data_IF_772179727211
#
_entry.id   IF_772179727211
#
_cell.length_a   1.000
_cell.length_b   1.000
_cell.length_c   1.000
_cell.angle_alpha   90.00
_cell.angle_beta   90.00
_cell.angle_gamma   90.00
#
_symmetry.space_group_name_H-M   'P 1'
#
loop_
_entity.id
_entity.type
_entity.pdbx_description
1 polymer ?
#
# COMPACT_ATOMS: atom_id res chain seq x y z
N UNK A 1 -20.25 -15.59 3.85
CA UNK A 1 -19.06 -15.72 4.98
C UNK A 1 -17.86 -15.28 3.84
N UNK A 2 -17.14 -13.99 4.83
CA UNK A 2 -16.33 -13.47 3.75
C UNK A 2 -14.91 -12.96 4.36
N UNK A 3 -14.99 -13.19 5.59
CA UNK A 3 -14.02 -12.50 7.09
C UNK A 3 -12.82 -13.24 7.39
N UNK A 4 -12.42 -14.38 6.07
CA UNK A 4 -11.34 -15.10 6.67
C UNK A 4 -9.92 -15.09 5.74
N UNK A 5 -9.71 -13.88 5.08
CA UNK A 5 -8.30 -13.65 4.39
C UNK A 5 -7.10 -13.49 4.76
N UNK A 6 -7.27 -12.65 6.01
CA UNK A 6 -6.21 -11.77 6.77
C UNK A 6 -5.77 -12.57 8.24
N UNK A 7 -4.20 -13.15 8.27
CA UNK A 7 -4.19 -13.84 9.35
C UNK A 7 -3.48 -12.60 10.59
N UNK A 8 -2.08 -11.71 10.15
CA UNK A 8 -2.15 -10.91 11.07
C UNK A 8 -0.74 -9.97 10.51
N UNK A 9 -0.93 -8.32 10.55
CA UNK A 9 0.19 -7.68 9.79
C UNK A 9 1.13 -7.00 11.17
N UNK A 10 2.41 -6.88 10.87
CA UNK A 10 3.29 -6.77 12.16
C UNK A 10 4.25 -6.10 10.98
N UNK A 11 5.28 -4.97 12.43
CA UNK A 11 5.79 -4.41 12.07
C UNK A 11 7.46 -4.44 12.29
N UNK A 12 7.50 -6.02 12.70
CA UNK A 12 8.67 -6.80 12.96
C UNK A 12 9.13 -7.20 11.85
N UNK A 13 10.40 -7.11 11.38
CA UNK A 13 11.13 -7.01 10.24
C UNK A 13 10.66 -8.93 10.30
N UNK A 14 10.59 -9.49 9.09
CA UNK A 14 10.63 -11.08 8.38
C UNK A 14 11.15 -11.01 7.25
N UNK A 15 12.67 -11.78 6.89
CA UNK A 15 13.14 -11.90 5.74
C UNK A 15 13.71 -10.63 5.47
N UNK A 16 13.55 -10.48 3.90
CA UNK A 16 14.53 -9.30 3.25
C UNK A 16 13.60 -7.97 3.68
N UNK A 17 12.33 -7.96 4.13
CA UNK A 17 11.50 -7.21 4.60
C UNK A 17 11.92 -6.09 5.86
N UNK A 18 12.69 -5.36 5.43
CA UNK A 18 12.95 -4.16 6.96
C UNK A 18 12.06 -3.35 7.59
N UNK A 19 10.67 -3.15 7.00
CA UNK A 19 9.80 -2.16 6.91
C UNK A 19 8.42 -2.25 7.83
N UNK A 20 8.35 -3.85 7.42
CA UNK A 20 7.36 -5.02 8.35
C UNK A 20 7.01 -5.84 7.23
N UNK A 21 6.09 -7.15 7.52
CA UNK A 21 5.15 -8.37 7.07
C UNK A 21 3.68 -7.97 7.20
N UNK A 22 3.07 -8.22 6.21
CA UNK A 22 1.52 -8.87 6.42
C UNK A 22 1.59 -10.27 5.88
N UNK A 23 0.88 -11.10 6.84
CA UNK A 23 0.10 -12.19 6.44
C UNK A 23 -0.74 -12.62 5.88
N UNK A 24 -0.96 -13.39 4.73
CA UNK A 24 -2.28 -13.51 4.33
C UNK A 24 -2.91 -14.94 3.96
N UNK A 25 -4.13 -14.95 4.09
CA UNK A 25 -4.24 -16.52 3.75
C UNK A 25 -4.02 -17.03 2.44
N UNK A 26 -3.29 -17.57 1.41
CA UNK A 26 -2.86 -17.92 -0.04
C UNK A 26 -4.12 -18.50 -0.49
N UNK A 27 -4.94 -17.58 -1.15
CA UNK A 27 -5.77 -17.57 -2.16
C UNK A 27 -5.34 -17.43 -3.86
N UNK A 28 -6.30 -18.06 -4.31
CA UNK A 28 -6.24 -18.16 -5.71
C UNK A 28 -6.87 -16.59 -6.02
N UNK A 29 -5.84 -15.35 -6.23
CA UNK A 29 -6.24 -13.91 -7.15
C UNK A 29 -5.51 -13.80 -8.27
N UNK A 30 -6.36 -12.93 -9.10
CA UNK A 30 -5.83 -12.61 -10.66
C UNK A 30 -5.14 -11.79 -10.49
N UNK A 31 -4.27 -11.57 -11.85
CA UNK A 31 -2.89 -10.78 -11.40
C UNK A 31 -3.20 -8.96 -11.49
N UNK A 32 -4.23 -9.12 -12.28
CA UNK A 32 -5.41 -7.55 -11.90
C UNK A 32 -5.25 -6.91 -10.29
N UNK A 33 -5.31 -8.18 -9.82
CA UNK A 33 -5.99 -8.01 -8.60
C UNK A 33 -4.77 -7.78 -7.40
N UNK A 34 -3.75 -8.44 -7.69
CA UNK A 34 -2.29 -8.38 -7.09
C UNK A 34 -1.41 -7.17 -7.90
N UNK A 35 -1.72 -6.29 -8.88
CA UNK A 35 -1.40 -5.63 -9.30
C UNK A 35 -1.89 -4.30 -8.49
N UNK A 36 -3.26 -3.95 -8.22
CA UNK A 36 -3.84 -3.51 -7.39
C UNK A 36 -3.43 -3.53 -6.42
N UNK A 37 -3.25 -4.33 -5.48
CA UNK A 37 -2.38 -4.65 -3.72
C UNK A 37 -0.68 -3.64 -3.87
N UNK A 38 -0.33 -4.65 -5.10
CA UNK A 38 1.40 -3.96 -5.36
C UNK A 38 0.97 -2.07 -5.47
N UNK A 39 -0.20 -1.71 -5.97
CA UNK A 39 0.16 -0.17 -6.37
C UNK A 39 0.36 0.28 -4.69
N UNK A 40 -0.69 -0.26 -4.11
CA UNK A 40 -1.83 0.51 -2.92
C UNK A 40 -0.21 1.27 -1.42
N UNK A 41 0.66 0.13 -1.34
CA UNK A 41 1.80 0.54 -0.55
C UNK A 41 2.38 1.82 -0.80
N UNK A 42 3.04 2.11 -1.70
CA UNK A 42 3.64 2.83 -2.06
C UNK A 42 2.88 4.14 -2.36
N UNK A 43 1.61 4.27 -3.15
CA UNK A 43 0.91 5.50 -2.93
C UNK A 43 0.16 5.73 -1.55
N UNK A 44 0.34 5.13 -1.01
CA UNK A 44 -0.55 5.36 0.67
C UNK A 44 0.91 6.32 0.97
N UNK A 45 2.47 5.75 1.12
CA UNK A 45 3.66 6.46 1.73
C UNK A 45 3.74 7.33 1.06
N UNK A 46 3.69 8.02 -0.72
CA UNK A 46 3.87 8.89 -1.37
C UNK A 46 2.37 10.19 -0.46
N UNK A 47 1.07 9.57 -0.45
CA UNK A 47 0.02 10.59 0.30
C UNK A 47 0.45 10.66 1.76
N UNK A 48 1.16 10.36 2.88
CA UNK A 48 1.74 10.44 3.82
C UNK A 48 2.65 11.54 3.97
N UNK A 49 3.49 11.13 2.72
CA UNK A 49 4.72 12.07 3.19
C UNK A 49 4.10 13.55 2.04
N UNK A 50 3.01 13.36 1.11
CA UNK A 50 2.85 14.98 0.97
C UNK A 50 1.80 14.89 1.91
N UNK A 51 1.06 14.96 2.72
CA UNK A 51 0.72 15.38 4.17
C UNK A 51 1.52 15.55 5.09
N UNK A 52 2.41 15.45 5.56
CA UNK A 52 3.39 15.56 6.94
C UNK A 52 4.52 16.35 5.95
N UNK A 53 4.75 16.83 4.97
CA UNK A 53 5.39 18.16 4.61
C UNK A 53 4.86 19.10 4.04
N UNK A 54 5.31 20.03 4.40
CA UNK A 54 4.49 21.60 4.28
C UNK A 54 5.27 21.61 2.49
N UNK A 55 4.05 22.35 1.86
CA UNK A 55 4.50 22.77 0.55
C UNK A 55 5.58 23.43 0.74
N UNK A 56 6.43 24.50 1.09
CA UNK A 56 7.24 25.62 1.64
C UNK A 56 8.31 24.80 1.27
N UNK A 57 8.38 23.74 2.54
CA UNK A 57 9.87 22.96 2.50
C UNK A 57 9.77 22.10 1.31
N UNK A 58 8.76 21.60 0.55
CA UNK A 58 9.12 20.86 -0.85
C UNK A 58 9.40 21.58 -1.79
N UNK A 59 8.96 23.10 -1.71
CA UNK A 59 9.69 24.14 -2.76
C UNK A 59 10.82 24.79 -2.69
N UNK A 60 11.52 24.63 -1.59
CA UNK A 60 12.70 24.63 -1.31
C UNK A 60 13.69 23.53 -1.85
N UNK A 61 12.98 22.86 -1.64
CA UNK A 61 13.72 21.46 -2.68
C UNK A 61 13.69 21.24 -3.82
N UNK A 62 12.68 21.66 -4.70
CA UNK A 62 12.38 21.76 -6.16
C UNK A 62 11.80 20.53 -5.95
N UNK A 63 11.42 19.43 -5.38
CA UNK A 63 10.30 18.22 -4.91
C UNK A 63 8.89 18.82 -5.40
N UNK A 64 8.73 18.12 -6.89
CA UNK A 64 7.26 17.72 -7.08
C UNK A 64 6.51 16.62 -6.54
N UNK A 65 5.45 16.61 -6.47
CA UNK A 65 4.57 15.52 -6.17
C UNK A 65 4.43 14.85 -7.27
N UNK A 66 4.92 14.34 -8.56
CA UNK A 66 5.51 13.19 -9.20
C UNK A 66 6.57 12.91 -8.60
N UNK A 67 8.06 13.58 -7.83
CA UNK A 67 9.10 12.75 -7.57
C UNK A 67 8.70 12.39 -6.10
N UNK A 68 7.76 12.45 -5.52
CA UNK A 68 7.47 11.98 -4.06
C UNK A 68 6.74 10.62 -4.57
N UNK A 69 5.73 10.79 -5.69
CA UNK A 69 4.93 9.57 -6.18
C UNK A 69 5.96 8.45 -6.92
N UNK A 70 6.95 8.67 -7.70
CA UNK A 70 7.96 8.42 -8.33
C UNK A 70 9.01 7.39 -7.32
N UNK A 71 9.34 8.14 -6.49
CA UNK A 71 10.26 8.12 -5.25
C UNK A 71 9.78 7.04 -4.42
N UNK A 72 8.62 7.17 -4.06
CA UNK A 72 7.85 6.04 -3.35
C UNK A 72 7.81 4.53 -3.63
N UNK A 73 7.57 4.73 -5.14
CA UNK A 73 8.21 3.29 -6.09
C UNK A 73 9.28 2.96 -6.14
N UNK A 74 10.39 3.56 -5.38
CA UNK A 74 11.61 3.45 -5.49
C UNK A 74 12.29 2.97 -4.01
N UNK A 75 11.44 3.68 -2.98
CA UNK A 75 11.98 3.90 -1.69
C UNK A 75 11.92 2.44 -0.77
N UNK A 76 10.64 1.68 -0.92
CA UNK A 76 10.28 0.61 0.02
C UNK A 76 8.95 -0.26 -0.90
N UNK A 77 8.92 -0.38 -2.22
CA UNK A 77 8.09 -0.89 -2.86
C UNK A 77 8.56 -1.76 -4.14
N UNK A 78 10.39 -1.87 -4.13
CA UNK A 78 11.08 -2.85 -5.05
C UNK A 78 10.30 -4.23 -5.75
N UNK A 79 10.13 -4.74 -4.71
CA UNK A 79 8.97 -5.90 -4.75
C UNK A 79 7.75 -6.21 -5.32
N UNK A 80 7.15 -5.12 -4.96
CA UNK A 80 5.61 -4.55 -5.85
C UNK A 80 5.87 -4.08 -6.85
N UNK A 81 6.99 -2.82 -7.40
CA UNK A 81 7.36 -2.66 -8.61
C UNK A 81 7.64 -3.94 -9.68
N UNK A 82 8.31 -4.77 -8.92
CA UNK A 82 8.77 -6.39 -9.85
C UNK A 82 7.28 -7.06 -10.14
N UNK A 83 6.39 -6.94 -9.16
CA UNK A 83 5.06 -7.60 -9.71
C UNK A 83 4.09 -6.96 -10.24
N UNK A 84 4.28 -5.37 -10.23
CA UNK A 84 3.34 -4.29 -11.17
C UNK A 84 4.14 -4.92 -12.42
N UNK A 85 5.41 -4.05 -12.90
CA UNK A 85 6.05 -4.61 -14.12
C UNK A 85 5.42 -5.79 -14.83
N UNK A 86 5.49 -7.24 -13.85
CA UNK A 86 5.15 -8.87 -14.16
C UNK A 86 3.95 -8.79 -14.81
N UNK A 87 2.82 -7.59 -13.87
CA UNK A 87 1.09 -7.61 -14.27
C UNK A 87 1.05 -6.99 -15.88
N UNK A 88 2.19 -5.78 -15.72
CA UNK A 88 2.13 -5.03 -16.89
C UNK A 88 2.16 -5.75 -18.07
N UNK A 89 3.03 -6.87 -18.10
CA UNK A 89 3.60 -7.98 -19.13
C UNK A 89 2.35 -8.67 -19.73
N UNK A 90 2.07 -9.15 -18.99
CA UNK A 90 1.24 -10.16 -18.66
C UNK A 90 -0.28 -9.53 -18.98
N UNK A 91 -0.46 -8.46 -19.37
CA UNK A 91 -1.78 -8.09 -19.97
C UNK A 91 -1.62 -7.12 -20.81
N UNK A 92 -0.15 -6.97 -21.67
CA UNK A 92 0.35 -5.99 -22.61
C UNK A 92 0.47 -5.00 -22.83
N UNK A 93 0.88 -4.83 -21.65
CA UNK A 93 0.93 -2.49 -21.50
C UNK A 93 2.24 -1.69 -21.16
N UNK A 94 3.01 -1.45 -21.97
CA UNK A 94 4.08 -1.45 -22.68
C UNK A 94 4.28 0.73 -22.06
N UNK A 95 5.63 0.41 -21.84
CA UNK A 95 6.23 2.10 -21.60
C UNK A 95 5.49 2.80 -20.66
N UNK A 96 4.96 3.98 -21.16
CA UNK A 96 4.39 4.90 -20.12
C UNK A 96 3.22 4.79 -20.49
N UNK A 97 2.71 4.01 -21.10
CA UNK A 97 0.80 3.50 -20.83
C UNK A 97 0.28 4.13 -19.48
N UNK A 98 -1.17 4.50 -19.36
CA UNK A 98 -1.98 4.82 -17.88
C UNK A 98 -1.85 3.33 -17.34
N UNK A 99 -1.71 3.18 -16.12
CA UNK A 99 -1.47 2.11 -15.32
C UNK A 99 -3.38 2.21 -14.23
N UNK A 100 -3.78 1.05 -14.99
CA UNK A 100 -5.37 1.22 -14.40
C UNK A 100 -5.10 0.87 -13.60
N UNK A 101 -4.44 0.01 -13.17
CA UNK A 101 -4.57 -0.58 -11.44
C UNK A 101 -4.17 0.45 -10.91
N UNK A 102 -2.78 1.17 -10.77
CA UNK A 102 -3.06 2.84 -10.12
C UNK A 102 -3.79 3.65 -9.76
N UNK A 103 -4.53 3.87 -10.74
CA UNK A 103 -5.86 4.63 -10.35
C UNK A 103 -6.49 4.41 -9.43
N UNK A 104 -6.99 3.04 -9.77
CA UNK A 104 -7.95 1.91 -8.87
C UNK A 104 -7.62 2.14 -7.67
N UNK A 105 -5.98 1.62 -7.15
CA UNK A 105 -5.37 1.80 -6.10
C UNK A 105 -5.43 3.16 -5.47
N UNK A 106 -5.20 4.12 -6.20
CA UNK A 106 -5.45 5.54 -5.37
C UNK A 106 -7.07 5.96 -5.05
N UNK A 107 -7.54 5.67 -5.74
CA UNK A 107 -9.37 5.46 -5.28
C UNK A 107 -9.51 4.76 -3.84
N UNK A 108 -8.63 3.81 -3.52
CA UNK A 108 -9.25 2.67 -2.30
C UNK A 108 -8.28 3.76 -1.57
N UNK A 109 -7.05 4.03 -1.69
CA UNK A 109 -6.04 4.39 -0.60
C UNK A 109 -6.95 5.90 -0.40
N UNK A 110 -7.60 6.69 -1.37
CA UNK A 110 -8.32 7.71 -1.03
C UNK A 110 -9.90 7.53 0.00
N UNK A 111 -10.28 7.02 -0.45
CA UNK A 111 -11.69 6.39 0.14
C UNK A 111 -11.18 5.81 1.90
N UNK A 112 -10.19 5.08 1.67
CA UNK A 112 -10.12 4.63 3.54
C UNK A 112 -8.67 5.12 4.05
N UNK A 113 -8.34 6.19 3.77
CA UNK A 113 -7.77 6.56 4.06
C UNK A 113 -7.08 6.67 6.00
N UNK A 114 -7.96 6.87 6.34
CA UNK A 114 -8.69 7.05 7.94
C UNK A 114 -8.72 6.20 8.59
N UNK A 115 -9.14 4.85 7.62
CA UNK A 115 -9.20 3.37 8.20
C UNK A 115 -7.36 2.90 8.21
N UNK A 116 -6.80 3.33 7.64
CA UNK A 116 -5.19 3.06 6.89
C UNK A 116 -4.79 3.87 8.16
N UNK A 117 -4.91 4.63 8.51
CA UNK A 117 -4.35 5.25 9.57
C UNK A 117 -4.62 4.91 10.80
N UNK A 118 -5.72 4.44 11.13
CA UNK A 118 -5.96 4.04 12.20
C UNK A 118 -5.04 2.39 12.77
N UNK A 119 -5.19 1.57 11.39
CA UNK A 119 -4.49 0.38 11.36
C UNK A 119 -2.74 0.66 11.66
N UNK A 120 -2.24 1.65 11.30
CA UNK A 120 -1.10 2.38 11.45
C UNK A 120 -0.89 2.53 12.67
N UNK A 121 -1.24 3.51 13.42
CA UNK A 121 -1.57 4.15 14.40
C UNK A 121 -1.27 2.60 15.79
N UNK A 122 -2.49 1.85 15.70
CA UNK A 122 -2.67 0.15 16.20
C UNK A 122 -1.26 -0.14 15.85
N UNK A 123 -1.06 -0.28 14.65
CA UNK A 123 0.82 -1.20 13.91
C UNK A 123 1.60 -0.46 15.15
N UNK A 124 1.83 0.72 15.45
CA UNK A 124 2.60 1.17 16.36
C UNK A 124 2.59 1.04 18.03
N UNK A 125 2.03 1.15 18.10
CA UNK A 125 1.48 0.51 19.57
C UNK A 125 1.70 -1.02 20.31
N UNK A 126 1.07 -2.21 19.06
CA UNK A 126 1.03 -3.25 19.41
C UNK A 126 2.11 -3.82 18.39
N UNK A 127 2.63 -3.09 17.58
CA UNK A 127 3.66 -4.31 16.69
C UNK A 127 3.36 -5.08 15.72
N UNK A 128 2.11 -5.76 16.30
CA UNK A 128 1.44 -6.92 15.12
C UNK A 128 0.07 -6.75 16.02
N UNK A 129 -0.79 -6.84 14.64
CA UNK A 129 -2.00 -6.96 14.75
C UNK A 129 -2.82 -8.42 14.54
N UNK A 130 -3.65 -8.98 15.07
CA UNK A 130 -4.44 -10.20 14.77
C UNK A 130 -5.37 -9.67 13.80
N UNK A 131 -6.11 -10.62 12.98
CA UNK A 131 -7.10 -10.00 11.93
C UNK A 131 -8.19 -10.02 12.66
N UNK A 132 -8.45 -10.40 14.09
CA UNK A 132 -9.80 -9.50 14.75
C UNK A 132 -9.30 -7.98 14.98
N UNK A 133 -8.47 -7.93 15.56
CA UNK A 133 -7.64 -6.52 15.95
C UNK A 133 -7.71 -5.63 14.71
N UNK A 134 -7.08 -5.91 13.61
CA UNK A 134 -7.32 -5.47 12.55
C UNK A 134 -9.21 -4.65 12.00
N UNK A 135 -9.76 -6.07 11.88
CA UNK A 135 -11.42 -5.71 12.11
C UNK A 135 -11.80 -4.64 12.78
N UNK A 136 -11.31 -4.71 14.02
CA UNK A 136 -11.83 -3.58 15.22
C UNK A 136 -11.45 -2.41 14.47
N UNK A 137 -10.42 -2.20 14.10
CA UNK A 137 -9.55 -1.05 13.51
C UNK A 137 -10.34 -0.10 11.65
N UNK A 138 -11.42 -1.17 11.75
CA UNK A 138 -11.78 -1.12 10.24
C UNK A 138 -13.52 -0.72 10.82
N UNK A 139 -14.30 0.12 11.13
CA UNK A 139 -15.78 -0.38 11.23
C UNK A 139 -16.50 -0.57 10.29
N UNK A 140 -16.00 -0.80 9.02
CA UNK A 140 -16.97 -1.13 7.76
C UNK A 140 -17.14 -2.17 7.83
N UNK A 141 -16.09 -2.90 8.12
CA UNK A 141 -15.67 -4.50 8.22
C UNK A 141 -15.90 -5.62 9.54
N UNK A 142 -16.91 -4.40 10.35
CA UNK A 142 -17.30 -5.67 11.98
C UNK A 142 -18.41 -6.33 11.70
N UNK A 143 -19.17 -6.30 10.85
CA UNK A 143 -20.31 -6.71 10.65
C UNK A 143 -19.87 -8.02 9.56
#
# INVERSE_FOLDING_TARGET
MQGRSLRYVTLRPRGAGRAGFTAVRPRRVDVSSVAVVAHAGPLAQARYVLEATSLADRLDDDVTDEDIRLGSYLCGGHDDLALITQARQAYGFSGRQPDPWAGIAQDLVDRHWADIGRIAGALLEHRTLTGAQLRACVPALAR
#
